data_IF_223806433446
#
_entry.id   IF_223806433446
#
_cell.length_a   1.000
_cell.length_b   1.000
_cell.length_c   1.000
_cell.angle_alpha   90.00
_cell.angle_beta   90.00
_cell.angle_gamma   90.00
#
_symmetry.space_group_name_H-M   'P 1'
#
loop_
_entity.id
_entity.type
_entity.pdbx_description
1 polymer ?
#
# COMPACT_ATOMS: atom_id res chain seq x y z
N UNK A 1 10.87 15.94 -24.81
CA UNK A 1 11.35 16.56 -23.49
C UNK A 1 10.46 15.56 -22.32
N UNK A 2 11.53 14.86 -21.67
CA UNK A 2 10.56 14.19 -20.33
C UNK A 2 10.91 14.71 -19.24
N UNK A 3 9.21 14.21 -18.78
CA UNK A 3 8.79 14.50 -18.02
C UNK A 3 9.50 14.13 -16.57
N UNK A 4 10.39 14.96 -15.75
CA UNK A 4 10.71 14.63 -14.72
C UNK A 4 9.89 14.13 -13.78
N UNK A 5 10.55 13.08 -13.39
CA UNK A 5 9.44 11.78 -11.61
C UNK A 5 9.10 13.10 -11.14
N UNK A 6 7.41 12.80 -10.94
CA UNK A 6 6.76 13.80 -10.02
C UNK A 6 7.33 13.58 -8.43
N UNK A 7 7.14 14.65 -8.34
CA UNK A 7 7.89 15.56 -7.06
C UNK A 7 7.42 14.86 -5.79
N UNK A 8 8.22 14.32 -4.69
CA UNK A 8 7.12 13.67 -3.70
C UNK A 8 6.06 13.97 -3.14
N UNK A 9 5.10 13.58 -2.78
CA UNK A 9 3.67 14.15 -2.27
C UNK A 9 3.70 14.77 -1.01
N UNK A 10 3.17 16.40 -1.25
CA UNK A 10 3.15 17.48 -0.11
C UNK A 10 2.14 16.91 0.73
N UNK A 11 2.56 17.74 1.67
CA UNK A 11 1.37 18.13 3.23
C UNK A 11 -0.12 18.60 2.08
N UNK A 12 -0.76 19.04 2.86
CA UNK A 12 -2.07 19.89 1.51
C UNK A 12 -1.93 20.58 2.72
N UNK A 13 -1.48 20.97 3.69
CA UNK A 13 -1.33 22.64 4.51
C UNK A 13 -0.41 23.15 3.76
N UNK A 14 0.85 22.49 3.40
CA UNK A 14 1.81 23.44 2.82
C UNK A 14 1.22 23.67 1.61
N UNK A 15 0.91 22.94 0.75
CA UNK A 15 0.29 23.69 -0.89
C UNK A 15 -0.92 24.26 -0.61
N UNK A 16 -1.72 24.42 0.79
CA UNK A 16 -3.11 25.37 0.96
C UNK A 16 -2.21 26.53 1.06
N UNK A 17 -1.19 27.05 1.92
CA UNK A 17 -0.80 27.99 2.54
C UNK A 17 0.22 28.43 1.50
N UNK A 18 0.89 27.32 0.62
CA UNK A 18 1.65 28.53 -0.63
C UNK A 18 0.26 29.02 -1.69
N UNK A 19 -0.51 28.14 -1.67
CA UNK A 19 -1.75 29.00 -2.67
C UNK A 19 -2.01 30.03 -2.02
N UNK A 20 -2.41 30.11 -0.99
CA UNK A 20 -3.04 31.34 -0.39
C UNK A 20 -2.20 32.64 -0.22
N UNK A 21 -1.37 32.35 0.45
CA UNK A 21 -0.09 33.13 1.43
C UNK A 21 0.66 33.84 0.05
N UNK A 22 0.89 33.17 -1.09
CA UNK A 22 2.27 33.53 -2.14
C UNK A 22 1.72 33.39 -3.43
N UNK A 23 0.64 34.34 -4.21
CA UNK A 23 -0.20 33.78 -5.24
C UNK A 23 0.88 34.45 -6.35
N UNK A 24 1.74 35.17 -6.50
CA UNK A 24 2.88 35.31 -7.34
C UNK A 24 3.97 34.82 -7.46
N UNK A 25 3.22 33.46 -8.51
CA UNK A 25 4.25 32.53 -9.02
C UNK A 25 4.95 31.06 -8.24
N UNK A 26 4.86 30.22 -9.15
CA UNK A 26 5.73 28.66 -8.07
C UNK A 26 6.72 28.80 -7.55
N UNK A 27 6.85 29.43 -6.32
CA UNK A 27 7.62 29.14 -5.56
C UNK A 27 7.59 27.67 -5.37
N UNK A 28 7.81 26.75 -5.75
CA UNK A 28 8.04 25.05 -5.68
C UNK A 28 8.79 24.89 -4.71
N UNK A 29 10.31 25.36 -4.31
CA UNK A 29 11.08 25.34 -3.26
C UNK A 29 11.01 25.83 -1.64
N UNK A 30 9.89 26.93 -1.97
CA UNK A 30 9.62 27.29 -0.32
C UNK A 30 8.40 26.72 -0.10
N UNK A 31 7.62 26.00 -0.94
CA UNK A 31 6.47 25.08 -0.84
C UNK A 31 7.08 23.71 -0.07
N UNK A 32 8.34 23.62 -0.75
CA UNK A 32 8.79 22.03 -0.39
C UNK A 32 9.68 22.66 1.40
N UNK A 33 9.65 23.63 1.65
CA UNK A 33 10.49 24.38 2.80
C UNK A 33 8.87 24.36 3.82
N UNK A 34 8.40 24.71 3.76
CA UNK A 34 7.15 24.84 4.50
C UNK A 34 6.47 23.41 4.92
N UNK A 35 6.54 22.15 3.72
CA UNK A 35 6.29 20.68 4.02
C UNK A 35 7.10 19.81 4.00
N UNK A 36 8.94 20.22 4.45
CA UNK A 36 10.09 19.77 5.31
C UNK A 36 9.89 20.40 6.89
N UNK A 37 9.46 21.74 7.09
CA UNK A 37 8.61 22.12 8.05
C UNK A 37 8.18 21.81 8.98
N UNK A 38 6.65 21.47 8.77
CA UNK A 38 5.49 20.65 8.89
C UNK A 38 5.61 19.26 9.11
N UNK A 39 6.76 18.56 8.19
CA UNK A 39 6.94 16.99 8.72
C UNK A 39 7.63 16.75 9.58
N UNK A 40 7.20 16.59 11.41
CA UNK A 40 7.77 16.52 12.07
C UNK A 40 7.08 14.73 12.64
N UNK A 41 6.13 14.55 11.41
CA UNK A 41 6.25 12.59 11.86
C UNK A 41 6.91 11.74 11.14
N UNK A 42 7.05 12.23 9.62
CA UNK A 42 7.31 10.80 8.35
C UNK A 42 8.90 9.98 9.18
N UNK A 43 9.95 10.80 10.04
CA UNK A 43 10.71 10.14 10.98
C UNK A 43 10.43 9.40 11.58
N UNK A 44 8.76 9.37 12.28
CA UNK A 44 8.61 8.34 13.46
C UNK A 44 7.93 7.26 13.54
N UNK A 45 7.46 7.23 11.90
CA UNK A 45 6.56 6.25 11.25
C UNK A 45 6.86 5.95 10.38
N UNK A 46 6.64 4.29 10.26
CA UNK A 46 6.56 3.40 9.15
C UNK A 46 5.78 3.63 8.37
N UNK A 47 6.07 3.09 6.87
CA UNK A 47 4.61 2.96 6.25
C UNK A 47 3.50 2.14 6.87
N UNK A 48 3.83 1.16 7.12
CA UNK A 48 2.94 0.45 7.84
C UNK A 48 1.85 0.75 9.26
N UNK A 49 3.05 1.81 10.11
CA UNK A 49 2.25 2.39 10.80
C UNK A 49 1.40 3.57 11.08
N UNK A 50 1.38 4.21 9.60
CA UNK A 50 0.97 5.30 9.47
C UNK A 50 -0.71 4.93 8.62
N UNK A 51 -0.66 3.90 7.83
CA UNK A 51 -1.99 3.28 7.53
C UNK A 51 -2.58 2.35 8.57
N UNK A 52 -1.75 2.17 9.28
CA UNK A 52 -2.76 0.72 11.05
C UNK A 52 -3.39 2.10 11.68
N UNK A 53 -3.20 3.43 12.05
CA UNK A 53 -3.52 4.42 12.79
C UNK A 53 -4.69 4.59 12.03
N UNK A 54 -4.49 5.37 10.35
CA UNK A 54 -5.24 6.22 9.81
C UNK A 54 -6.05 5.88 8.56
N UNK A 55 -5.65 4.93 8.16
CA UNK A 55 -6.40 4.16 6.51
C UNK A 55 -6.12 5.02 5.63
N UNK A 56 -5.14 6.19 5.69
CA UNK A 56 -5.27 6.97 5.13
C UNK A 56 -3.67 6.51 3.31
N UNK A 57 -3.92 6.28 2.09
CA UNK A 57 -3.15 6.01 1.65
C UNK A 57 -2.80 7.29 1.27
N UNK A 58 -3.08 8.34 1.24
CA UNK A 58 -2.15 9.41 0.80
C UNK A 58 -1.00 9.72 1.53
N UNK A 59 -1.29 9.24 3.60
CA UNK A 59 -0.45 9.66 4.22
C UNK A 59 0.94 8.60 4.13
N UNK A 60 0.38 7.12 3.76
CA UNK A 60 1.02 6.01 3.60
C UNK A 60 2.26 6.13 2.48
N UNK A 61 1.70 6.65 0.98
CA UNK A 61 2.64 7.18 0.56
C UNK A 61 3.41 8.57 0.79
N UNK A 62 3.00 9.17 1.40
CA UNK A 62 3.26 10.99 2.27
C UNK A 62 4.76 10.10 2.88
N UNK A 63 5.35 9.12 3.48
CA UNK A 63 6.13 8.70 4.33
C UNK A 63 6.81 7.76 3.57
N UNK A 64 6.50 6.85 2.74
CA UNK A 64 6.82 5.96 1.88
C UNK A 64 8.07 6.89 0.80
N UNK A 65 7.41 7.91 0.64
CA UNK A 65 8.02 8.85 -0.62
C UNK A 65 9.57 9.37 -0.04
N UNK A 66 9.56 9.33 1.51
CA UNK A 66 10.57 10.06 2.76
C UNK A 66 11.72 9.03 2.93
N UNK A 67 11.23 8.04 2.55
CA UNK A 67 12.02 6.66 3.22
C UNK A 67 13.36 6.56 2.33
N UNK A 68 14.70 6.58 2.44
CA UNK A 68 15.77 6.52 1.22
C UNK A 68 15.72 4.71 1.00
N UNK A 69 14.76 4.03 -0.05
CA UNK A 69 15.08 2.82 -0.40
C UNK A 69 16.35 2.02 0.31
N UNK A 70 17.54 3.14 -0.31
CA UNK A 70 18.75 2.20 0.00
C UNK A 70 19.41 1.99 1.38
N UNK A 71 18.62 2.77 2.56
CA UNK A 71 18.97 2.53 3.69
C UNK A 71 17.79 1.59 4.25
N UNK A 72 17.10 1.04 3.53
CA UNK A 72 15.80 -0.02 4.30
C UNK A 72 16.80 -1.52 3.98
N UNK A 73 16.85 -2.37 5.36
CA UNK A 73 16.99 -3.35 5.27
C UNK A 73 16.11 -4.67 4.65
N UNK A 74 16.18 -5.26 3.29
CA UNK A 74 15.42 -5.86 2.08
C UNK A 74 14.46 -7.25 2.78
N UNK A 75 15.08 -7.47 4.13
CA UNK A 75 14.46 -8.07 5.00
C UNK A 75 13.04 -7.64 5.91
N UNK A 76 13.45 -6.50 6.70
CA UNK A 76 13.08 -5.36 6.84
C UNK A 76 11.57 -4.69 5.75
N UNK A 77 12.03 -4.38 5.05
CA UNK A 77 11.39 -4.00 3.86
C UNK A 77 10.44 -5.04 3.41
N UNK A 78 10.79 -6.51 2.84
CA UNK A 78 9.40 -7.73 2.74
C UNK A 78 8.32 -7.74 3.82
N UNK A 79 9.13 -7.74 5.33
CA UNK A 79 8.30 -7.60 6.41
C UNK A 79 7.53 -6.53 6.42
N UNK A 80 7.84 -5.69 6.37
CA UNK A 80 6.95 -4.05 6.30
C UNK A 80 5.74 -4.64 5.01
N UNK A 81 6.21 -4.98 3.97
CA UNK A 81 5.26 -4.74 2.89
C UNK A 81 4.29 -5.91 2.80
N UNK A 82 4.87 -7.43 3.52
CA UNK A 82 3.94 -8.26 3.32
C UNK A 82 2.61 -8.06 5.33
N UNK A 83 3.34 -7.32 6.14
CA UNK A 83 2.44 -6.82 6.97
C UNK A 83 1.27 -6.16 6.68
N UNK A 84 1.98 -4.86 5.31
CA UNK A 84 0.64 -4.37 4.87
C UNK A 84 -0.08 -4.03 3.74
N UNK A 85 0.68 -5.09 3.12
CA UNK A 85 -0.64 -5.81 1.72
C UNK A 85 -2.25 -6.76 2.81
N UNK A 86 -1.39 -7.64 3.21
CA UNK A 86 -2.23 -8.37 4.09
C UNK A 86 -3.51 -7.15 5.18
N UNK A 87 -2.56 -6.60 5.85
CA UNK A 87 -3.66 -5.06 6.64
C UNK A 87 -4.53 -4.56 5.49
N UNK A 88 -3.92 -4.48 4.71
CA UNK A 88 -4.50 -3.97 3.38
C UNK A 88 -6.00 -3.77 2.62
N UNK A 89 -5.71 -5.53 2.73
CA UNK A 89 -6.19 -6.66 1.66
C UNK A 89 -7.55 -7.07 3.17
N UNK A 90 -7.39 -6.89 4.13
CA UNK A 90 -8.01 -6.95 5.27
C UNK A 90 -9.05 -6.53 5.56
N UNK A 91 -9.15 -5.07 4.90
CA UNK A 91 -9.59 -3.59 5.35
C UNK A 91 -10.89 -3.33 3.80
N UNK A 92 -10.46 -4.11 2.60
CA UNK A 92 -11.14 -4.35 1.51
C UNK A 92 -10.61 -2.99 0.60
N UNK A 93 -9.58 -2.64 0.95
CA UNK A 93 -8.51 -1.49 0.71
C UNK A 93 -7.71 -1.83 -0.72
N UNK A 94 -8.59 -2.29 -2.32
CA UNK A 94 -7.86 -2.20 -3.36
C UNK A 94 -6.95 -0.77 -3.36
N UNK A 95 -7.06 -0.02 -3.91
CA UNK A 95 -6.31 1.22 -4.27
C UNK A 95 -5.07 1.28 -3.64
N UNK A 96 -5.30 1.17 -1.90
CA UNK A 96 -3.95 0.94 -1.52
C UNK A 96 -2.85 -0.23 -1.47
N UNK A 97 -3.78 -1.35 -1.77
CA UNK A 97 -3.30 -2.37 -2.63
C UNK A 97 -2.45 -2.53 -3.62
N UNK A 98 -3.34 -1.96 -4.47
CA UNK A 98 -2.55 -1.67 -6.14
C UNK A 98 -1.01 -0.55 -6.02
N UNK A 99 -1.28 0.03 -5.10
CA UNK A 99 0.11 1.53 -4.90
C UNK A 99 0.98 0.68 -3.98
N UNK A 100 0.55 -0.21 -3.08
CA UNK A 100 1.71 -1.26 -3.01
C UNK A 100 2.66 -2.38 -3.57
N UNK A 101 1.76 -2.75 -4.26
CA UNK A 101 1.66 -3.84 -5.12
C UNK A 101 2.66 -3.39 -6.54
N UNK A 102 2.27 -2.04 -7.18
CA UNK A 102 3.08 -1.25 -8.11
C UNK A 102 3.71 -0.66 -8.15
N UNK A 103 3.96 0.07 -7.11
CA UNK A 103 4.84 1.42 -6.56
C UNK A 103 6.16 0.89 -5.50
N UNK A 104 5.63 0.55 -4.35
CA UNK A 104 6.20 0.46 -3.13
C UNK A 104 7.12 -0.82 -3.09
N UNK A 105 6.49 -2.60 -3.92
CA UNK A 105 7.39 -2.87 -3.40
C UNK A 105 7.12 -4.23 -5.04
N UNK A 106 7.49 -3.90 -6.23
CA UNK A 106 6.90 -4.87 -7.59
C UNK A 106 6.90 -6.27 -7.53
N UNK A 107 7.78 -6.62 -6.98
CA UNK A 107 8.37 -7.90 -7.19
C UNK A 107 8.50 -9.09 -5.93
N UNK A 108 8.18 -8.10 -5.12
CA UNK A 108 7.17 -8.90 -3.91
C UNK A 108 6.24 -10.01 -3.99
N UNK A 109 6.40 -11.24 -3.53
CA UNK A 109 5.12 -12.41 -2.92
C UNK A 109 4.27 -11.51 -2.39
N UNK A 110 2.82 -11.57 -3.22
CA UNK A 110 1.53 -11.10 -2.32
C UNK A 110 0.69 -12.45 -1.72
N UNK A 111 1.49 -13.53 -0.92
CA UNK A 111 0.94 -14.16 -0.48
C UNK A 111 0.04 -13.89 1.00
N UNK A 112 0.90 -12.88 1.66
CA UNK A 112 -0.05 -12.27 2.73
C UNK A 112 -1.18 -11.29 2.14
N UNK A 113 -1.42 -10.88 0.97
CA UNK A 113 -2.48 -10.12 0.55
C UNK A 113 -3.77 -11.12 0.31
N UNK A 114 -3.40 -12.46 -0.37
CA UNK A 114 -4.20 -13.53 -0.56
C UNK A 114 -4.92 -14.04 0.42
N UNK A 115 -4.10 -14.08 1.75
CA UNK A 115 -4.97 -14.61 3.14
C UNK A 115 -5.38 -13.80 3.79
N UNK A 116 -5.05 -12.28 3.68
CA UNK A 116 -5.61 -11.02 4.22
C UNK A 116 -7.18 -11.03 3.59
N UNK A 117 -6.97 -10.86 2.61
CA UNK A 117 -8.46 -10.66 1.49
C UNK A 117 -9.26 -12.02 1.82
N UNK A 118 -8.88 -13.38 1.51
CA UNK A 118 -10.03 -14.63 1.74
C UNK A 118 -10.15 -14.46 3.34
N UNK A 119 -8.95 -14.32 4.42
CA UNK A 119 -9.62 -14.20 5.98
C UNK A 119 -10.56 -13.27 6.03
N UNK A 120 -11.05 -12.13 5.47
CA UNK A 120 -12.04 -11.30 5.31
C UNK A 120 -13.25 -11.32 4.19
N UNK A 121 -12.88 -12.08 3.93
CA UNK A 121 -14.11 -11.89 2.95
C UNK A 121 -14.08 -11.32 1.48
N UNK A 122 -13.02 -10.54 1.14
CA UNK A 122 -13.05 -9.56 0.05
C UNK A 122 -12.55 -10.45 -1.39
N UNK A 123 -13.82 -10.96 -1.77
CA UNK A 123 -13.77 -11.85 -3.24
C UNK A 123 -13.71 -10.76 -4.39
N UNK A 124 -13.57 -9.69 -4.56
CA UNK A 124 -13.01 -8.36 -5.34
C UNK A 124 -11.99 -8.70 -5.75
N UNK A 125 -10.96 -8.76 -4.43
CA UNK A 125 -9.08 -8.19 -3.76
C UNK A 125 -8.80 -9.87 -4.71
N UNK A 126 -9.26 -11.19 -3.86
CA UNK A 126 -8.90 -12.50 -4.82
C UNK A 126 -8.93 -12.44 -6.45
N UNK A 127 -9.99 -12.20 -6.89
CA UNK A 127 -10.38 -12.03 -8.42
C UNK A 127 -9.12 -10.92 -8.67
N UNK A 128 -8.72 -9.91 -8.74
CA UNK A 128 -7.97 -8.43 -8.78
C UNK A 128 -6.24 -9.63 -8.74
N UNK A 129 -5.95 -9.89 -7.20
CA UNK A 129 -5.03 -10.44 -7.54
C UNK A 129 -4.40 -11.75 -8.38
N UNK A 130 -5.56 -12.75 -8.78
CA UNK A 130 -5.64 -13.34 -9.30
C UNK A 130 -5.37 -13.21 -10.36
N UNK A 131 -6.10 -12.67 -11.44
CA UNK A 131 -5.64 -12.07 -13.02
C UNK A 131 -4.73 -11.51 -13.21
N UNK A 132 -4.29 -10.51 -11.69
CA UNK A 132 -3.15 -9.36 -12.24
C UNK A 132 -1.51 -10.00 -11.84
N UNK A 133 -1.95 -10.67 -10.93
CA UNK A 133 -0.47 -11.26 -9.63
C UNK A 133 -0.19 -12.87 -9.55
N UNK A 134 -1.09 -13.43 -10.36
CA UNK A 134 -1.15 -14.93 -9.94
C UNK A 134 0.30 -15.52 -10.19
N UNK A 135 1.21 -15.12 -11.00
CA UNK A 135 2.57 -15.55 -10.72
C UNK A 135 2.92 -15.29 -9.68
N UNK A 136 2.65 -14.07 -8.62
CA UNK A 136 3.52 -13.68 -7.57
C UNK A 136 2.53 -14.15 -5.87
N UNK A 137 1.74 -15.05 -6.49
CA UNK A 137 0.63 -14.88 -5.58
C UNK A 137 0.92 -17.30 -5.46
N UNK A 138 0.85 -17.27 -4.28
CA UNK A 138 0.64 -18.37 -3.78
C UNK A 138 -0.13 -19.68 -2.97
N UNK A 139 -1.34 -19.97 -3.78
CA UNK A 139 -2.29 -20.78 -3.30
C UNK A 139 -2.10 -21.86 -2.77
N UNK A 140 -1.53 -22.23 -1.73
CA UNK A 140 -1.45 -22.94 -0.97
C UNK A 140 -2.13 -23.80 0.41
N UNK A 141 -3.41 -23.21 0.55
CA UNK A 141 -4.99 -23.59 1.18
C UNK A 141 -4.40 -22.70 2.06
N UNK A 142 -3.66 -21.91 2.87
CA UNK A 142 -3.76 -20.93 4.18
C UNK A 142 -5.03 -20.05 3.54
N UNK A 143 -5.01 -19.65 2.67
CA UNK A 143 -6.29 -18.60 2.30
C UNK A 143 -7.67 -19.57 2.32
N UNK A 144 -7.51 -20.34 2.03
CA UNK A 144 -8.62 -21.61 1.63
C UNK A 144 -9.14 -21.93 3.30
N UNK A 145 -8.66 -22.32 4.14
CA UNK A 145 -8.26 -22.14 5.71
C UNK A 145 -9.32 -21.26 6.27
N UNK A 146 -8.53 -19.86 6.16
CA UNK A 146 -8.77 -18.79 6.50
C UNK A 146 -10.24 -18.06 6.04
N UNK A 147 -10.48 -18.45 4.80
CA UNK A 147 -12.40 -18.59 4.57
C UNK A 147 -13.08 -19.17 5.24
N UNK A 148 -12.73 -20.12 5.10
CA UNK A 148 -13.40 -21.12 6.06
C UNK A 148 -13.72 -21.14 6.97
N UNK A 149 -12.81 -20.34 7.99
CA UNK A 149 -12.42 -20.46 9.91
C UNK A 149 -13.71 -19.11 9.65
N UNK A 150 -13.81 -18.32 8.80
CA UNK A 150 -14.64 -16.77 9.12
C UNK A 150 -16.21 -16.88 8.32
N UNK A 151 -16.17 -18.15 7.38
CA UNK A 151 -17.35 -18.31 6.80
C UNK A 151 -17.71 -17.46 5.18
N UNK A 152 -16.50 -17.45 4.97
CA UNK A 152 -16.88 -16.69 3.91
C UNK A 152 -17.29 -17.77 2.31
N UNK A 153 -18.11 -18.20 2.55
CA UNK A 153 -18.63 -19.32 1.67
C UNK A 153 -18.43 -18.47 -0.41
N UNK A 154 -18.77 -17.61 -0.38
CA UNK A 154 -18.33 -17.00 -1.79
C UNK A 154 -16.78 -16.91 -2.41
N UNK A 155 -16.05 -16.54 -1.07
CA UNK A 155 -14.77 -16.61 -1.23
C UNK A 155 -14.33 -18.09 -0.95
N UNK A 156 -14.56 -19.54 -0.43
CA UNK A 156 -14.64 -20.28 -0.38
C UNK A 156 -14.70 -21.16 -1.98
N UNK A 157 -16.13 -20.84 -2.15
CA UNK A 157 -16.35 -22.09 -3.61
C UNK A 157 -15.35 -21.12 -5.11
N UNK A 158 -15.32 -20.14 -4.92
CA UNK A 158 -14.46 -19.28 -5.57
C UNK A 158 -12.69 -19.84 -5.37
N UNK A 159 -12.25 -19.92 -4.75
CA UNK A 159 -10.91 -20.33 -4.66
C UNK A 159 -10.98 -22.07 -5.18
N UNK A 160 -11.46 -22.58 -4.41
CA UNK A 160 -11.90 -24.79 -5.28
C UNK A 160 -12.08 -24.14 -6.57
N UNK A 161 -12.42 -23.08 -7.06
CA UNK A 161 -13.04 -23.39 -8.76
C UNK A 161 -11.95 -22.79 -9.62
N UNK A 162 -10.98 -21.82 -9.03
CA UNK A 162 -9.66 -20.85 -9.60
C UNK A 162 -8.70 -21.49 -9.30
N UNK A 163 -8.53 -22.20 -7.88
CA UNK A 163 -7.08 -22.08 -7.34
C UNK A 163 -6.90 -23.27 -7.30
N UNK A 164 -5.18 -24.45 -7.96
CA UNK A 164 -4.99 -25.63 -7.84
C UNK A 164 -4.36 -25.57 -6.59
N UNK A 165 -4.76 -25.96 -5.46
CA UNK A 165 -3.96 -26.43 -4.03
C UNK A 165 -3.12 -26.80 -4.61
N UNK A 166 -1.77 -26.25 -4.35
CA UNK A 166 -0.16 -26.53 -4.97
C UNK A 166 0.94 -26.84 -3.34
#
# INVERSE_FOLDING_TARGET
>A
MSRAPEPFPLLATARVVSRYCLPEGELSNVTRLLDAFLDNFSAKWTVAESYKRTGSLRLMQYIAARQPAADIDPFYHLWVFNAMTKLVASRGDLTALQWLTESYLPDASMAAAVEGAATSGYLHILEWLFERHGDRCYWGGMELCGALENNHAEGVEWLRMHTILR
#
